data_IF_796828580578
#
_entry.id   IF_796828580578
#
_cell.length_a   1.000
_cell.length_b   1.000
_cell.length_c   1.000
_cell.angle_alpha   90.00
_cell.angle_beta   90.00
_cell.angle_gamma   90.00
#
_symmetry.space_group_name_H-M   'P 1'
#
loop_
_entity.id
_entity.type
_entity.pdbx_description
1 polymer ?
#
# COMPACT_ATOMS: atom_id res chain seq x y z
N UNK A 1 18.44 -14.43 -6.54
CA UNK A 1 17.10 -14.03 -5.73
C UNK A 1 16.62 -15.17 -4.97
N UNK A 2 16.29 -15.85 -4.23
CA UNK A 2 15.64 -17.01 -3.41
C UNK A 2 14.09 -16.60 -3.62
N UNK A 3 13.91 -18.35 -3.64
CA UNK A 3 12.25 -18.40 -4.71
C UNK A 3 11.57 -17.53 -3.40
N UNK A 4 10.55 -17.06 -3.94
CA UNK A 4 9.38 -16.30 -2.77
C UNK A 4 8.51 -17.12 -2.31
N UNK A 5 8.59 -18.76 -2.61
CA UNK A 5 7.39 -20.02 -1.71
C UNK A 5 8.84 -20.60 -1.13
N UNK A 6 10.42 -20.22 -0.80
CA UNK A 6 11.56 -20.93 -0.20
C UNK A 6 11.28 -21.60 1.00
N UNK A 7 10.08 -20.57 1.61
CA UNK A 7 9.73 -20.54 3.44
C UNK A 7 8.51 -22.04 2.77
N UNK A 8 7.79 -22.11 2.32
CA UNK A 8 6.60 -23.32 2.23
C UNK A 8 7.23 -24.44 1.85
N UNK A 9 7.63 -25.35 2.84
CA UNK A 9 7.89 -26.79 2.73
C UNK A 9 6.75 -27.87 2.21
N UNK A 10 5.58 -27.30 2.73
CA UNK A 10 4.50 -28.59 2.31
C UNK A 10 3.25 -27.72 1.35
N UNK A 11 2.60 -28.68 0.71
CA UNK A 11 2.01 -28.41 -0.20
C UNK A 11 0.35 -28.45 1.12
N UNK A 12 0.15 -26.82 0.86
CA UNK A 12 -1.01 -25.80 1.17
C UNK A 12 -2.37 -27.23 1.17
N UNK A 13 -2.37 -27.96 0.32
CA UNK A 13 -3.62 -28.80 -0.53
C UNK A 13 -3.93 -30.13 0.30
N UNK A 14 -2.56 -31.07 0.60
CA UNK A 14 -2.35 -32.67 0.80
C UNK A 14 -1.32 -32.21 1.78
N UNK A 15 -0.71 -31.44 2.23
CA UNK A 15 0.13 -31.42 3.45
C UNK A 15 1.43 -32.36 2.67
N UNK A 16 2.00 -32.61 1.99
CA UNK A 16 2.97 -33.22 1.00
C UNK A 16 4.47 -32.27 1.14
N UNK A 17 5.62 -33.03 1.79
CA UNK A 17 6.58 -32.40 1.23
C UNK A 17 7.01 -32.57 -0.01
N UNK A 18 6.92 -33.24 -0.90
CA UNK A 18 7.12 -33.17 -2.33
C UNK A 18 6.04 -31.63 -3.12
N UNK A 19 6.85 -30.66 -2.51
CA UNK A 19 6.36 -29.23 -2.86
C UNK A 19 6.83 -28.86 -3.71
N UNK A 20 7.50 -28.64 -4.76
CA UNK A 20 8.58 -28.12 -5.67
C UNK A 20 8.52 -26.65 -6.50
N UNK A 21 9.49 -26.00 -6.60
CA UNK A 21 10.03 -25.13 -7.42
C UNK A 21 8.79 -25.30 -8.56
N UNK A 22 7.89 -25.03 -9.10
CA UNK A 22 7.67 -24.93 -11.18
C UNK A 22 7.51 -23.88 -11.43
N UNK A 23 8.27 -22.70 -11.25
CA UNK A 23 8.22 -21.61 -11.89
C UNK A 23 9.01 -20.15 -10.66
N UNK A 24 9.24 -19.43 -11.51
CA UNK A 24 9.79 -18.05 -10.91
C UNK A 24 8.93 -17.56 -9.55
N UNK A 25 7.69 -17.95 -9.52
CA UNK A 25 6.42 -17.54 -8.53
C UNK A 25 5.30 -18.81 -8.53
N UNK A 26 5.82 -19.82 -8.17
CA UNK A 26 5.10 -21.31 -8.43
C UNK A 26 5.61 -22.13 -7.90
N UNK A 27 5.01 -22.98 -6.99
CA UNK A 27 5.22 -24.36 -6.67
C UNK A 27 4.54 -25.10 -6.97
N UNK A 28 4.72 -26.78 -7.09
CA UNK A 28 3.51 -27.64 -7.74
C UNK A 28 3.99 -28.90 -6.56
N UNK A 29 3.25 -29.70 -6.36
CA UNK A 29 3.18 -30.82 -5.45
C UNK A 29 3.02 -31.67 -6.50
N UNK A 30 4.23 -33.06 -6.06
CA UNK A 30 4.57 -33.65 -7.16
C UNK A 30 3.45 -35.08 -6.51
N UNK A 31 2.59 -34.96 -5.46
CA UNK A 31 1.89 -36.25 -4.97
C UNK A 31 0.16 -35.59 -5.34
N UNK A 32 -0.01 -34.56 -5.55
CA UNK A 32 -1.72 -34.46 -6.07
C UNK A 32 -1.51 -33.19 -7.11
N UNK A 33 -0.49 -33.21 -7.47
CA UNK A 33 -0.92 -31.99 -8.70
C UNK A 33 -0.89 -30.51 -8.56
N UNK A 34 -1.34 -30.12 -7.00
CA UNK A 34 -1.76 -28.72 -6.67
C UNK A 34 -0.68 -27.69 -7.28
N UNK A 35 -0.90 -26.81 -8.07
CA UNK A 35 0.25 -25.23 -8.09
C UNK A 35 -0.54 -24.54 -7.35
N UNK A 36 0.55 -23.63 -6.76
CA UNK A 36 0.69 -22.34 -6.41
C UNK A 36 1.12 -21.86 -6.52
N UNK A 37 0.84 -20.16 -7.27
CA UNK A 37 1.17 -19.02 -7.61
C UNK A 37 0.97 -17.89 -6.53
N UNK A 38 2.37 -16.88 -6.40
CA UNK A 38 2.48 -16.67 -5.47
C UNK A 38 2.39 -15.11 -6.41
N UNK A 39 1.26 -14.33 -5.94
CA UNK A 39 0.81 -13.19 -7.02
C UNK A 39 1.16 -11.93 -6.04
N UNK A 40 1.57 -10.65 -6.41
CA UNK A 40 1.53 -9.62 -5.40
C UNK A 40 0.31 -9.27 -5.05
N UNK A 41 0.14 -9.24 -3.85
CA UNK A 41 -1.26 -8.44 -2.98
C UNK A 41 -1.19 -6.90 -3.55
N UNK A 42 -2.54 -6.40 -3.58
CA UNK A 42 -3.02 -5.16 -4.18
C UNK A 42 -2.79 -4.43 -3.11
N UNK A 43 -2.30 -3.05 -3.25
CA UNK A 43 -2.72 -2.09 -1.71
C UNK A 43 -2.95 -0.91 -2.68
N UNK A 44 -3.97 -0.27 -1.92
CA UNK A 44 -4.69 0.95 -2.36
C UNK A 44 -3.79 2.20 -0.98
N UNK A 45 -3.53 3.26 -1.97
CA UNK A 45 -2.61 4.19 -1.53
C UNK A 45 -3.52 5.58 -1.61
N UNK A 46 -3.86 6.02 -0.53
CA UNK A 46 -4.63 7.54 -0.16
C UNK A 46 -3.80 8.61 -0.62
N UNK A 47 -3.87 9.69 -2.05
CA UNK A 47 -3.26 11.11 -1.77
C UNK A 47 -4.26 12.06 -1.55
N UNK A 48 -4.82 12.61 -0.51
CA UNK A 48 -5.65 13.46 0.03
C UNK A 48 -5.17 14.93 0.18
N UNK A 49 -5.61 16.05 -0.29
CA UNK A 49 -4.99 17.33 -0.40
C UNK A 49 -6.41 17.84 0.43
N UNK A 50 -6.28 19.01 1.08
CA UNK A 50 -7.01 20.00 1.58
C UNK A 50 -7.04 20.83 0.72
N UNK A 51 -8.08 22.02 1.08
CA UNK A 51 -8.31 23.29 0.69
C UNK A 51 -7.09 23.99 0.07
N UNK A 52 -5.84 23.72 1.14
CA UNK A 52 -4.40 24.84 1.33
C UNK A 52 -3.83 24.10 0.24
N UNK A 53 -3.89 23.34 -0.53
CA UNK A 53 -2.32 22.34 -1.27
C UNK A 53 -1.91 21.72 -0.61
N UNK A 54 -2.37 21.42 1.12
CA UNK A 54 -1.83 20.12 1.76
C UNK A 54 -2.05 19.05 1.64
N UNK A 55 -1.19 17.88 1.93
CA UNK A 55 -0.75 16.44 1.90
C UNK A 55 -1.37 15.99 2.87
N UNK A 56 -2.10 15.30 3.35
CA UNK A 56 -2.79 14.00 4.23
C UNK A 56 -1.53 12.83 4.57
N UNK A 57 -0.84 13.22 5.43
CA UNK A 57 0.67 12.22 5.82
C UNK A 57 0.38 11.65 7.36
N UNK A 58 0.85 10.29 7.29
CA UNK A 58 0.63 9.66 8.60
C UNK A 58 1.83 9.31 8.98
N UNK A 59 2.18 9.22 10.09
CA UNK A 59 3.28 8.48 11.13
C UNK A 59 2.95 7.38 11.42
N UNK A 60 4.11 6.36 10.84
CA UNK A 60 3.39 4.37 11.53
C UNK A 60 3.92 4.42 12.63
N UNK A 61 2.79 3.64 13.40
CA UNK A 61 3.28 3.29 14.67
C UNK A 61 4.01 2.31 14.83
N UNK A 62 3.80 1.20 13.77
CA UNK A 62 4.02 -0.30 13.98
C UNK A 62 5.42 -0.40 12.53
N UNK A 63 6.34 -1.55 12.80
CA UNK A 63 7.25 -2.29 11.53
C UNK A 63 6.58 -2.70 10.33
N UNK A 64 7.19 -3.04 8.85
CA UNK A 64 8.56 -1.61 9.17
C UNK A 64 8.43 -0.16 9.17
N UNK A 65 9.56 0.04 9.29
CA UNK A 65 9.56 1.60 8.75
C UNK A 65 8.73 2.56 9.93
N UNK A 66 8.63 1.91 11.25
CA UNK A 66 8.26 2.86 12.32
C UNK A 66 8.20 4.09 12.17
N UNK A 67 7.66 5.04 12.66
CA UNK A 67 8.18 6.20 13.24
C UNK A 67 8.58 7.29 11.75
N UNK A 68 8.20 6.64 10.55
CA UNK A 68 8.50 7.45 9.32
C UNK A 68 7.18 7.96 9.04
N UNK A 69 7.41 8.92 7.85
CA UNK A 69 5.83 9.53 7.24
C UNK A 69 5.65 7.90 6.52
N UNK A 70 4.13 8.22 5.97
CA UNK A 70 3.35 7.54 5.25
C UNK A 70 1.99 7.98 4.52
N UNK A 71 1.34 7.57 3.94
CA UNK A 71 -0.01 7.80 3.12
C UNK A 71 -1.37 6.97 3.93
N UNK A 72 -2.41 7.48 3.88
CA UNK A 72 -3.55 6.33 4.48
C UNK A 72 -3.60 5.14 3.58
N UNK A 73 -3.96 3.85 3.79
CA UNK A 73 -3.84 2.76 2.58
C UNK A 73 -3.43 1.66 3.63
N UNK A 74 -3.72 0.32 2.96
CA UNK A 74 -3.38 -0.69 3.56
C UNK A 74 -3.71 -1.91 2.43
N UNK A 75 -4.19 -3.35 2.68
CA UNK A 75 -4.59 -4.25 1.36
C UNK A 75 -6.45 -3.89 0.85
N UNK A 76 -5.99 -4.81 0.00
CA UNK A 76 -7.34 -4.86 -0.83
C UNK A 76 -8.53 -6.16 -0.13
N UNK A 77 -9.15 -5.85 0.34
CA UNK A 77 -9.98 -7.48 0.62
C UNK A 77 -10.11 -7.90 -0.14
N UNK A 78 -11.08 -9.22 -0.09
CA UNK A 78 -11.58 -10.24 -0.98
C UNK A 78 -12.83 -9.40 -1.75
N UNK A 79 -12.99 -9.45 -2.77
CA UNK A 79 -14.42 -8.86 -3.01
C UNK A 79 -14.68 -7.48 -3.19
N UNK A 80 -13.34 -6.90 -3.05
CA UNK A 80 -13.06 -4.74 -3.21
C UNK A 80 -12.73 -4.55 -4.35
N UNK A 81 -13.21 -3.65 -5.12
CA UNK A 81 -12.16 -2.56 -6.19
C UNK A 81 -11.29 -2.00 -5.47
N UNK A 82 -10.52 -1.46 -6.02
CA UNK A 82 -9.33 -0.70 -5.61
C UNK A 82 -9.98 0.83 -5.04
N UNK A 83 -10.89 1.25 -5.68
CA UNK A 83 -11.55 2.60 -5.43
C UNK A 83 -12.16 1.81 -3.81
N UNK A 84 -13.05 1.05 -3.91
CA UNK A 84 -13.55 0.51 -2.53
C UNK A 84 -12.75 0.44 -1.55
N UNK A 85 -11.58 -0.56 -1.60
CA UNK A 85 -10.42 -0.75 -0.97
C UNK A 85 -10.08 0.63 0.15
N UNK A 86 -9.59 1.47 -0.84
CA UNK A 86 -8.57 2.82 -0.67
C UNK A 86 -10.13 3.55 0.31
N UNK A 87 -11.11 3.61 -0.09
CA UNK A 87 -12.48 4.36 0.96
C UNK A 87 -12.26 4.19 1.96
N UNK A 88 -12.52 2.48 1.79
CA UNK A 88 -12.31 1.78 3.40
C UNK A 88 -11.31 2.29 4.39
N UNK A 89 -10.35 1.81 3.83
CA UNK A 89 -9.00 2.07 4.73
C UNK A 89 -8.66 3.84 5.02
N UNK A 90 -9.27 4.78 4.13
CA UNK A 90 -8.94 6.02 4.60
C UNK A 90 -9.86 5.88 5.57
N UNK A 91 -11.04 5.49 5.68
CA UNK A 91 -11.79 5.90 7.15
C UNK A 91 -11.65 4.90 8.06
N UNK A 92 -10.97 3.89 8.03
CA UNK A 92 -10.58 3.36 9.27
C UNK A 92 -9.42 3.87 10.19
N UNK A 93 -8.34 4.60 9.23
CA UNK A 93 -7.13 4.86 9.50
C UNK A 93 -7.83 6.53 9.88
N UNK A 94 -8.43 7.17 9.27
CA UNK A 94 -8.68 8.50 9.54
C UNK A 94 -9.70 8.98 10.20
N UNK A 95 -11.33 8.16 10.18
CA UNK A 95 -12.36 8.95 10.25
C UNK A 95 -13.11 9.38 9.02
N UNK A 96 -12.41 9.84 8.04
CA UNK A 96 -12.90 10.89 6.96
C UNK A 96 -13.49 9.61 5.85
N UNK A 97 -14.58 9.99 5.14
CA UNK A 97 -15.46 9.77 4.04
C UNK A 97 -14.99 9.99 3.03
N UNK A 98 -14.43 9.43 1.36
CA UNK A 98 -13.92 9.25 0.48
C UNK A 98 -15.38 9.88 -0.52
N UNK A 99 -15.53 11.11 -0.74
CA UNK A 99 -16.43 10.80 -2.00
C UNK A 99 -15.89 10.26 -3.49
N UNK A 100 -15.34 10.74 -3.75
CA UNK A 100 -14.47 10.05 -5.03
C UNK A 100 -12.61 9.65 -4.85
N UNK A 101 -12.50 8.71 -5.28
CA UNK A 101 -11.38 7.69 -5.46
C UNK A 101 -11.12 8.04 -7.38
N UNK A 102 -10.09 8.69 -7.50
CA UNK A 102 -9.47 8.54 -8.89
C UNK A 102 -8.44 7.45 -9.37
N UNK A 103 -8.08 6.65 -9.70
CA UNK A 103 -6.92 5.92 -9.67
C UNK A 103 -5.86 6.94 -10.57
N UNK A 104 -4.60 6.61 -10.15
CA UNK A 104 -3.25 7.55 -11.02
C UNK A 104 -2.63 6.29 -11.57
N UNK A 105 -1.53 6.08 -10.91
CA UNK A 105 -0.79 5.01 -11.47
C UNK A 105 -0.59 4.01 -10.09
N UNK A 106 0.20 2.52 -10.76
CA UNK A 106 0.73 2.10 -9.61
C UNK A 106 2.11 1.61 -9.57
N UNK A 107 2.99 1.56 -8.25
CA UNK A 107 4.07 0.90 -8.11
C UNK A 107 4.28 -0.39 -7.07
N UNK A 108 5.28 -1.33 -8.11
CA UNK A 108 5.61 -2.36 -6.62
C UNK A 108 6.47 -2.05 -5.78
N UNK A 109 6.24 -2.87 -4.82
CA UNK A 109 7.04 -2.94 -3.57
C UNK A 109 7.48 -4.44 -3.17
N UNK A 110 8.00 -4.42 -1.93
CA UNK A 110 8.75 -5.71 -0.98
C UNK A 110 8.42 -5.13 0.27
N UNK A 111 7.53 -5.59 1.23
CA UNK A 111 7.08 -5.26 2.26
C UNK A 111 7.37 -6.67 3.42
N UNK A 112 8.54 -6.33 4.33
CA UNK A 112 8.69 -7.32 5.10
C UNK A 112 7.47 -7.52 6.24
N UNK A 113 7.12 -8.64 6.49
CA UNK A 113 5.77 -9.14 7.22
C UNK A 113 6.18 -10.24 7.72
N UNK A 114 6.05 -10.32 9.14
CA UNK A 114 6.30 -11.40 9.73
C UNK A 114 7.56 -12.81 9.43
N UNK A 115 8.74 -11.66 8.58
CA UNK A 115 10.14 -12.49 8.41
C UNK A 115 9.56 -12.86 6.77
N UNK A 116 8.58 -12.79 6.20
CA UNK A 116 8.26 -13.33 4.99
C UNK A 116 8.69 -11.74 3.83
N UNK A 117 9.07 -12.16 2.86
CA UNK A 117 8.72 -10.38 2.11
C UNK A 117 7.29 -10.69 0.84
N UNK A 118 6.76 -10.16 1.74
CA UNK A 118 5.17 -9.56 0.86
C UNK A 118 5.64 -9.22 -1.00
N UNK A 119 5.04 -9.66 -1.64
CA UNK A 119 5.03 -8.55 -2.53
C UNK A 119 3.69 -7.91 -2.88
N UNK A 120 3.54 -6.63 -2.94
CA UNK A 120 2.77 -6.13 -3.24
C UNK A 120 2.81 -4.93 -4.97
N UNK A 121 1.40 -4.27 -5.07
CA UNK A 121 1.43 -3.83 -5.95
C UNK A 121 0.08 -2.40 -5.22
N UNK A 122 1.47 -1.33 -5.02
CA UNK A 122 0.71 -0.29 -4.44
C UNK A 122 -0.01 0.92 -5.61
N UNK A 123 -1.59 0.73 -5.26
CA UNK A 123 -1.80 1.74 -6.43
C UNK A 123 -2.64 2.95 -5.69
N UNK A 124 -2.02 4.30 -6.16
CA UNK A 124 -2.05 5.53 -6.05
C UNK A 124 -3.64 6.03 -6.66
N UNK A 125 -4.03 6.66 -5.03
CA UNK A 125 -5.95 7.46 -5.93
C UNK A 125 -5.96 8.51 -5.06
N UNK A 126 -6.08 9.53 -5.99
CA UNK A 126 -6.29 10.90 -5.97
C UNK A 126 -7.46 10.55 -4.99
N UNK A 127 -7.97 11.18 -3.79
CA UNK A 127 -9.43 10.87 -2.81
C UNK A 127 -9.53 12.21 -2.77
N UNK A 128 -10.63 12.65 -2.96
CA UNK A 128 -11.73 13.77 -2.37
C UNK A 128 -12.31 13.31 -1.20
N UNK A 129 -12.65 13.99 0.02
CA UNK A 129 -13.20 13.59 0.86
C UNK A 129 -13.97 14.52 1.18
N UNK A 130 -15.24 13.67 2.23
CA UNK A 130 -16.40 15.00 2.39
C UNK A 130 -15.89 15.91 3.21
N UNK A 131 -15.29 16.11 4.24
CA UNK A 131 -14.84 16.61 5.21
C UNK A 131 -12.98 16.54 5.48
N UNK A 132 -12.24 17.85 5.76
CA UNK A 132 -10.57 17.62 6.07
C UNK A 132 -10.48 18.78 7.20
N UNK A 133 -11.32 18.46 7.82
CA UNK A 133 -11.37 19.27 9.20
C UNK A 133 -11.63 18.55 10.44
N UNK A 134 -12.03 17.38 10.40
CA UNK A 134 -12.65 16.57 11.23
C UNK A 134 -11.95 15.02 11.17
N UNK A 135 -11.29 14.95 11.62
CA UNK A 135 -10.05 13.74 11.17
C UNK A 135 -9.48 13.18 12.31
N UNK A 136 -9.00 12.05 12.78
CA UNK A 136 -8.44 11.49 14.17
C UNK A 136 -7.39 10.17 13.41
N UNK A 137 -6.09 9.89 14.25
CA UNK A 137 -5.68 9.03 13.77
C UNK A 137 -6.20 8.12 14.45
N UNK A 138 -6.24 6.67 13.78
CA UNK A 138 -6.48 5.50 14.14
C UNK A 138 -5.82 4.08 14.02
N UNK A 139 -6.37 3.49 14.60
CA UNK A 139 -5.67 2.00 13.84
C UNK A 139 -3.65 1.92 13.92
N UNK A 140 -3.44 1.78 12.72
CA UNK A 140 -2.37 1.93 12.93
C UNK A 140 -1.17 3.24 12.69
N UNK A 141 -1.72 4.27 12.69
CA UNK A 141 -1.50 5.48 12.77
C UNK A 141 -1.22 5.79 14.04
N UNK A 142 -0.06 6.39 14.26
CA UNK A 142 0.71 7.23 15.33
C UNK A 142 0.32 8.68 15.42
N UNK A 143 0.08 9.04 14.43
CA UNK A 143 -0.08 10.61 14.57
C UNK A 143 -0.80 10.83 13.09
N UNK A 144 -2.02 11.69 13.04
CA UNK A 144 -2.20 12.21 11.53
C UNK A 144 -2.11 13.91 11.36
N UNK A 145 -1.95 14.31 10.00
CA UNK A 145 -1.50 15.64 10.26
C UNK A 145 -1.63 15.78 8.55
N UNK A 146 -1.55 17.45 8.31
CA UNK A 146 -2.12 17.78 6.89
C UNK A 146 0.00 18.40 6.51
N UNK A 147 0.28 18.28 5.36
CA UNK A 147 1.52 18.70 5.62
C UNK A 147 1.68 19.60 4.32
N UNK A 148 2.26 20.60 4.39
CA UNK A 148 2.17 21.86 2.70
C UNK A 148 3.34 20.99 1.61
N UNK A 149 2.87 20.95 0.52
CA UNK A 149 3.46 19.92 -0.63
C UNK A 149 4.71 20.40 -0.69
N UNK A 150 4.70 22.03 -0.16
CA UNK A 150 6.23 22.96 -0.84
C UNK A 150 7.48 22.12 0.76
N UNK A 151 7.00 21.59 1.92
CA UNK A 151 7.35 21.25 2.72
C UNK A 151 7.69 19.90 2.81
N UNK A 152 7.06 18.91 1.95
CA UNK A 152 7.34 17.76 1.57
C UNK A 152 8.88 17.23 1.61
N UNK A 153 9.16 16.27 2.29
CA UNK A 153 10.54 15.61 1.92
C UNK A 153 10.58 13.98 1.95
N UNK A 154 10.92 13.87 0.60
CA UNK A 154 10.15 12.21 0.06
C UNK A 154 11.21 11.06 1.16
N UNK A 155 12.32 11.37 1.45
CA UNK A 155 13.30 10.84 2.47
C UNK A 155 12.33 10.83 3.70
N UNK A 156 11.69 11.23 4.04
CA UNK A 156 11.22 11.06 5.49
C UNK A 156 10.12 9.96 5.17
N UNK A 157 9.39 9.41 3.86
CA UNK A 157 8.80 8.23 3.85
C UNK A 157 9.56 6.99 4.10
N UNK A 158 9.40 6.19 4.91
CA UNK A 158 9.93 4.67 4.90
C UNK A 158 9.96 3.92 3.91
N UNK A 159 8.76 4.03 3.32
CA UNK A 159 8.71 2.71 2.21
C UNK A 159 8.67 2.85 1.06
N UNK A 160 9.76 2.38 -0.03
CA UNK A 160 10.23 2.59 -1.26
C UNK A 160 9.12 3.59 -1.75
N UNK A 161 8.26 2.72 -2.49
CA UNK A 161 6.82 3.13 -3.01
C UNK A 161 6.31 3.96 -2.71
N UNK A 162 5.85 4.34 -1.59
CA UNK A 162 5.56 5.46 -0.76
C UNK A 162 6.29 7.01 -1.10
N UNK A 163 7.77 6.27 -1.06
CA UNK A 163 8.37 8.04 -1.33
C UNK A 163 8.62 8.00 -2.88
N UNK A 164 8.36 7.14 -3.61
CA UNK A 164 9.02 7.47 -5.00
C UNK A 164 7.41 7.97 -5.37
N UNK A 165 6.16 7.35 -5.13
CA UNK A 165 4.63 8.03 -4.99
C UNK A 165 4.60 9.17 -4.69
N UNK A 166 4.88 9.61 -4.02
CA UNK A 166 4.82 10.86 -3.25
C UNK A 166 5.76 12.20 -3.87
N UNK A 167 7.14 11.44 -4.80
CA UNK A 167 7.46 11.77 -5.94
C UNK A 167 7.20 12.22 -6.93
N UNK A 168 6.67 11.11 -7.64
CA UNK A 168 5.71 11.49 -9.09
C UNK A 168 4.92 12.44 -8.57
N UNK A 169 3.67 11.83 -7.55
CA UNK A 169 2.53 13.08 -7.79
C UNK A 169 2.95 14.80 -7.35
N UNK A 170 4.19 14.86 -6.62
CA UNK A 170 4.83 16.19 -6.41
C UNK A 170 5.09 17.06 -7.81
N UNK A 171 5.65 15.85 -8.52
CA UNK A 171 5.87 16.51 -10.17
C UNK A 171 5.20 16.91 -10.85
N UNK A 172 4.04 16.14 -11.14
CA UNK A 172 2.82 16.10 -11.38
C UNK A 172 1.94 17.18 -10.90
N UNK A 173 1.80 17.99 -9.85
CA UNK A 173 1.09 18.88 -9.22
C UNK A 173 2.19 20.19 -9.51
N UNK A 174 3.42 20.34 -9.71
CA UNK A 174 4.11 21.06 -10.11
C UNK A 174 3.96 21.76 -11.83
N UNK A 175 3.71 20.46 -12.58
CA UNK A 175 3.43 20.96 -13.74
C UNK A 175 2.21 21.16 -14.03
N UNK A 176 0.85 21.03 -13.21
CA UNK A 176 -0.09 21.34 -13.52
C UNK A 176 -0.40 22.83 -13.19
N UNK A 177 0.72 23.30 -12.27
CA UNK A 177 0.42 24.77 -12.02
C UNK A 177 1.52 25.83 -12.73
N UNK A 178 2.07 24.96 -14.14
CA UNK A 178 2.53 25.98 -14.65
C UNK A 178 2.03 25.83 -16.25
N UNK A 179 0.76 25.67 -16.10
CA UNK A 179 -0.20 25.51 -17.32
C UNK A 179 -1.21 26.70 -17.12
#
# INVERSE_FOLDING_TARGET
MEHPLSQFKYCPKCGSAHFEVHNEKSKQCADCGFVYYFNPSSAPVALILNERDELLVCRRAKEPAKGTLDLPGGFIDMTETGEEGVAREVREETGMKVAKAEYLFSLPNIYIYSGFPVHTLDMFFRCTVEDTLHFKAMDDAADLFFLPLKDIRTEEFGLGSIRKGVGIFLEDMQKNKSE
#
